data_IF_615869843064
#
_entry.id   IF_615869843064
#
_cell.length_a   1.000
_cell.length_b   1.000
_cell.length_c   1.000
_cell.angle_alpha   90.00
_cell.angle_beta   90.00
_cell.angle_gamma   90.00
#
_symmetry.space_group_name_H-M   'P 1'
#
loop_
_entity.id
_entity.type
_entity.pdbx_description
1 polymer ?
#
# COMPACT_ATOMS: atom_id res chain seq x y z
N UNK A 1 -17.67 -7.56 6.05
CA UNK A 1 -16.69 -6.66 4.89
C UNK A 1 -15.55 -5.72 5.14
N UNK A 2 -14.30 -5.80 4.89
CA UNK A 2 -13.39 -5.31 4.84
C UNK A 2 -13.27 -4.46 3.75
N UNK A 3 -12.93 -2.82 3.53
CA UNK A 3 -12.85 -1.99 2.40
C UNK A 3 -11.37 -1.86 2.84
N UNK A 4 -10.61 -1.93 1.87
CA UNK A 4 -8.85 -1.81 1.24
C UNK A 4 -9.28 -0.48 0.42
N UNK A 5 -8.88 0.56 0.66
CA UNK A 5 -8.23 1.89 0.16
C UNK A 5 -6.63 2.47 0.11
N UNK A 6 -6.46 2.18 -1.34
CA UNK A 6 -4.94 2.84 -1.86
C UNK A 6 -4.38 2.91 -2.75
N UNK A 7 -3.11 3.15 -3.11
CA UNK A 7 -2.53 2.97 -4.15
C UNK A 7 -2.05 1.41 -4.89
N UNK A 8 -1.09 1.58 -6.09
CA UNK A 8 -0.51 0.62 -6.32
C UNK A 8 -0.27 -0.38 -6.05
N UNK A 9 0.66 0.03 -4.53
CA UNK A 9 0.67 -1.19 -3.72
C UNK A 9 -0.02 -1.78 -2.49
N UNK A 10 -1.14 -1.01 -1.94
CA UNK A 10 -2.27 -1.64 -2.06
C UNK A 10 -3.03 -2.71 -3.16
N UNK A 11 -3.14 -2.43 -4.50
CA UNK A 11 -3.50 -3.34 -5.43
C UNK A 11 -2.25 -4.20 -5.38
N UNK A 12 -0.96 -4.57 -5.37
CA UNK A 12 -0.30 -5.40 -5.06
C UNK A 12 0.53 -5.53 -6.41
N UNK A 13 0.53 -4.00 -7.17
CA UNK A 13 1.43 -4.03 -8.01
C UNK A 13 3.27 -4.63 -7.48
N UNK A 14 3.60 -4.61 -8.84
CA UNK A 14 5.06 -5.86 -8.67
C UNK A 14 5.28 -7.03 -8.27
N UNK A 15 3.87 -7.88 -7.63
CA UNK A 15 3.74 -9.34 -7.46
C UNK A 15 3.36 -10.26 -8.61
N UNK A 16 3.18 -9.35 -9.91
CA UNK A 16 3.03 -9.56 -11.55
C UNK A 16 4.42 -10.15 -11.95
N UNK A 17 5.48 -9.65 -11.60
CA UNK A 17 6.90 -9.76 -11.99
C UNK A 17 7.53 -10.84 -10.88
N UNK A 18 7.16 -11.17 -9.55
CA UNK A 18 7.38 -12.01 -9.09
C UNK A 18 7.23 -13.68 -9.87
N UNK A 19 6.15 -13.12 -10.09
CA UNK A 19 5.02 -14.61 -10.82
C UNK A 19 5.24 -14.51 -12.30
N UNK A 20 6.10 -13.89 -13.28
CA UNK A 20 6.66 -13.97 -13.96
C UNK A 20 8.00 -14.73 -14.04
N UNK A 21 8.49 -14.49 -13.11
CA UNK A 21 9.88 -14.76 -12.66
C UNK A 21 9.98 -16.30 -12.53
N UNK A 22 9.29 -16.38 -11.47
CA UNK A 22 9.09 -17.91 -10.14
C UNK A 22 8.44 -18.63 -11.23
N UNK A 23 7.18 -18.77 -12.04
CA UNK A 23 6.24 -19.56 -12.46
C UNK A 23 6.34 -19.70 -13.91
N UNK A 24 6.92 -18.71 -14.68
CA UNK A 24 6.89 -18.58 -16.14
C UNK A 24 8.47 -18.54 -16.48
N UNK A 25 9.16 -18.57 -15.66
CA UNK A 25 10.85 -18.72 -16.20
C UNK A 25 10.96 -17.68 -16.57
N UNK A 26 11.02 -15.98 -16.77
CA UNK A 26 11.42 -15.11 -17.14
C UNK A 26 12.41 -14.79 -16.73
N UNK A 27 13.73 -14.11 -17.52
CA UNK A 27 14.25 -13.45 -17.11
C UNK A 27 14.34 -12.00 -16.33
N UNK A 28 15.40 -11.92 -15.31
CA UNK A 28 15.31 -10.43 -14.70
C UNK A 28 15.72 -9.45 -15.77
N UNK A 29 16.06 -9.63 -17.01
CA UNK A 29 16.72 -8.69 -18.32
C UNK A 29 15.51 -8.55 -18.74
N UNK A 30 14.54 -9.71 -19.40
CA UNK A 30 13.42 -9.81 -19.98
C UNK A 30 12.16 -8.75 -19.11
N UNK A 31 11.99 -9.18 -17.55
CA UNK A 31 11.01 -7.96 -17.32
C UNK A 31 11.48 -6.59 -17.02
N UNK A 32 12.58 -6.26 -16.65
CA UNK A 32 13.64 -4.98 -16.34
C UNK A 32 13.01 -4.20 -18.00
N UNK A 33 12.66 -4.57 -19.28
CA UNK A 33 12.50 -4.59 -20.28
C UNK A 33 10.99 -4.02 -20.74
N UNK A 34 10.02 -4.87 -19.31
CA UNK A 34 8.59 -4.75 -19.54
C UNK A 34 8.13 -3.87 -19.03
N UNK A 35 9.20 -3.30 -17.91
CA UNK A 35 8.88 -1.72 -17.10
C UNK A 35 8.29 -0.44 -17.32
N UNK A 36 8.98 -0.33 -18.54
CA UNK A 36 7.95 1.31 -18.57
C UNK A 36 7.13 1.51 -19.44
N UNK A 37 6.55 2.08 -19.19
CA UNK A 37 5.41 2.67 -18.16
C UNK A 37 3.73 2.09 -17.55
N UNK A 38 3.56 1.42 -16.95
CA UNK A 38 1.89 0.89 -16.83
C UNK A 38 2.11 -0.51 -17.88
N UNK A 39 3.13 -0.95 -18.30
CA UNK A 39 2.42 -2.05 -19.15
C UNK A 39 2.01 -3.23 -18.60
N UNK A 40 2.47 -3.52 -16.94
CA UNK A 40 1.55 -4.66 -16.16
C UNK A 40 0.17 -3.98 -15.74
N UNK A 41 0.08 -3.06 -15.61
CA UNK A 41 -1.51 -2.84 -15.67
C UNK A 41 -2.68 -2.88 -16.55
N UNK A 42 -1.77 -2.65 -17.67
CA UNK A 42 -2.35 -3.13 -18.84
C UNK A 42 -2.87 -4.14 -19.34
N UNK A 43 -1.50 -4.88 -19.58
CA UNK A 43 -1.66 -6.26 -20.03
C UNK A 43 -1.15 -7.24 -19.75
N UNK A 44 -1.59 -7.57 -18.27
CA UNK A 44 -1.05 -8.46 -16.90
C UNK A 44 -2.15 -9.78 -17.54
N UNK A 45 -1.58 -11.20 -17.64
CA UNK A 45 -2.06 -12.52 -18.20
C UNK A 45 -3.49 -12.74 -16.61
N UNK A 46 -4.22 -13.36 -17.03
CA UNK A 46 -5.07 -13.94 -16.21
C UNK A 46 -4.67 -14.53 -15.09
N UNK A 47 -3.71 -15.31 -15.14
CA UNK A 47 -2.41 -16.29 -14.21
C UNK A 47 -1.61 -15.07 -12.87
N UNK A 48 -1.04 -14.24 -13.84
CA UNK A 48 -0.32 -13.40 -12.98
C UNK A 48 -1.44 -12.27 -12.20
N UNK A 49 -2.34 -12.05 -12.91
CA UNK A 49 -3.50 -11.20 -12.32
C UNK A 49 -3.58 -11.98 -10.64
N UNK A 50 -4.16 -13.50 -10.79
CA UNK A 50 -4.45 -14.07 -10.43
C UNK A 50 -3.93 -14.70 -9.04
N UNK A 51 -2.86 -14.57 -9.22
CA UNK A 51 -1.33 -14.80 -8.38
C UNK A 51 -1.21 -13.56 -7.77
N UNK A 52 -1.42 -12.41 -8.21
CA UNK A 52 -1.35 -11.24 -7.49
C UNK A 52 -2.60 -10.95 -6.66
N UNK A 53 -3.53 -11.45 -6.72
CA UNK A 53 -4.67 -11.68 -5.95
C UNK A 53 -4.70 -12.42 -4.74
N UNK A 54 -3.50 -13.92 -5.06
CA UNK A 54 -3.99 -14.34 -3.98
C UNK A 54 -2.75 -14.08 -2.77
N UNK A 55 -1.99 -13.15 -3.04
CA UNK A 55 -0.29 -12.78 -2.61
C UNK A 55 -0.68 -11.29 -2.13
N UNK A 56 -1.67 -10.54 -2.67
CA UNK A 56 -1.64 -9.28 -2.06
C UNK A 56 -2.24 -9.07 -0.08
N UNK A 57 -1.29 -8.62 0.43
CA UNK A 57 -2.40 -7.84 1.53
C UNK A 57 -3.58 -8.11 2.31
N UNK A 58 -4.57 -7.13 1.23
CA UNK A 58 -6.03 -7.49 1.20
C UNK A 58 -6.52 -8.66 1.49
N UNK A 59 -6.02 -9.56 0.46
CA UNK A 59 -6.94 -11.01 0.39
C UNK A 59 -6.11 -11.86 1.69
N UNK A 60 -4.79 -11.72 2.05
CA UNK A 60 -4.69 -12.34 3.28
C UNK A 60 -4.97 -11.80 4.18
N UNK A 61 -5.44 -10.77 4.34
CA UNK A 61 -5.70 -9.94 5.80
C UNK A 61 -7.29 -10.50 5.63
N UNK A 62 -8.17 -10.66 4.90
CA UNK A 62 -10.11 -11.02 4.72
C UNK A 62 -9.63 -12.04 4.95
N UNK A 63 -9.03 -12.91 3.82
CA UNK A 63 -8.87 -14.31 4.65
C UNK A 63 -8.72 -15.37 5.78
N UNK A 64 -7.92 -14.49 6.51
CA UNK A 64 -7.77 -14.54 8.35
C UNK A 64 -8.70 -14.62 9.16
N UNK A 65 -9.48 -13.21 8.45
CA UNK A 65 -11.02 -13.02 8.96
C UNK A 65 -12.25 -13.90 8.65
N UNK A 66 -11.89 -14.20 7.66
CA UNK A 66 -13.39 -15.23 6.92
C UNK A 66 -14.29 -14.10 6.47
N UNK A 67 -13.96 -13.41 6.06
CA UNK A 67 -14.79 -11.86 5.17
C UNK A 67 -14.24 -11.72 4.11
N UNK A 68 -15.53 -11.59 3.51
CA UNK A 68 -15.49 -10.50 1.90
C UNK A 68 -14.47 -9.20 2.22
N UNK A 69 -14.08 -8.90 1.31
CA UNK A 69 -13.33 -7.79 1.36
C UNK A 69 -13.46 -7.01 -0.49
N UNK A 70 -13.77 -5.82 0.22
CA UNK A 70 -13.88 -4.87 -1.66
C UNK A 70 -12.45 -3.85 -1.52
N UNK A 71 -11.92 -3.89 -2.96
CA UNK A 71 -10.83 -3.08 -2.87
C UNK A 71 -10.74 -2.41 -4.11
N UNK A 72 -10.80 -0.91 -3.22
CA UNK A 72 -10.95 0.48 -3.67
C UNK A 72 -9.27 0.83 -4.44
N UNK A 73 -8.84 1.11 -5.71
CA UNK A 73 -7.47 1.09 -5.59
C UNK A 73 -7.34 2.21 -6.91
N UNK A 74 -6.30 3.07 -6.48
CA UNK A 74 -5.72 3.56 -7.84
C UNK A 74 -4.52 3.03 -8.63
N UNK A 75 -4.45 1.86 -9.51
CA UNK A 75 -3.44 1.28 -9.99
C UNK A 75 -2.25 2.00 -10.48
N UNK A 76 -2.30 3.29 -10.98
CA UNK A 76 -1.38 4.55 -11.28
C UNK A 76 -0.71 4.94 -10.33
N UNK A 77 -0.78 5.03 -8.68
CA UNK A 77 -0.04 5.79 -7.39
C UNK A 77 -0.73 6.72 -7.37
N UNK A 78 -1.49 6.55 -6.65
CA UNK A 78 -2.49 8.21 -6.77
C UNK A 78 -2.02 9.13 -5.27
N UNK A 79 -2.59 10.65 -5.28
CA UNK A 79 -2.42 11.27 -4.24
C UNK A 79 -3.58 10.23 -3.28
N UNK A 80 -3.53 11.35 -1.90
CA UNK A 80 -4.32 11.07 -0.48
C UNK A 80 -5.96 11.51 -0.99
N UNK A 81 -6.35 12.47 -2.48
CA UNK A 81 -7.13 13.32 -2.60
C UNK A 81 -7.84 12.04 -3.54
N UNK A 82 -6.77 11.58 -4.21
CA UNK A 82 -8.01 10.54 -5.35
C UNK A 82 -8.30 9.11 -4.07
N UNK A 83 -7.17 8.73 -3.02
CA UNK A 83 -7.83 7.71 -2.21
C UNK A 83 -9.04 8.22 -1.44
N UNK A 84 -9.24 9.40 -1.46
CA UNK A 84 -10.44 9.81 -0.84
C UNK A 84 -11.74 9.77 -1.66
N UNK A 85 -11.39 10.30 -2.81
CA UNK A 85 -12.32 10.21 -3.78
C UNK A 85 -12.95 8.58 -4.38
N UNK A 86 -11.85 7.76 -4.26
CA UNK A 86 -11.97 6.30 -4.17
C UNK A 86 -13.11 5.55 -2.84
N UNK A 87 -12.80 6.16 -1.53
CA UNK A 87 -13.90 6.25 -0.46
C UNK A 87 -14.97 6.32 -1.27
N UNK A 88 -15.62 7.77 -1.68
CA UNK A 88 -17.03 7.79 -1.69
C UNK A 88 -17.28 7.04 -3.09
N UNK A 89 -16.95 6.79 -4.01
CA UNK A 89 -17.30 5.57 -4.81
C UNK A 89 -17.09 4.28 -4.67
N UNK A 90 -16.65 3.92 -3.69
CA UNK A 90 -16.79 2.48 -2.84
C UNK A 90 -17.92 2.86 -1.91
N UNK A 91 -18.09 3.57 -1.16
CA UNK A 91 -19.06 3.46 -0.28
C UNK A 91 -20.39 3.42 -1.14
N UNK A 92 -20.92 3.98 -2.40
CA UNK A 92 -21.83 4.14 -3.10
C UNK A 92 -22.09 2.63 -3.44
N UNK A 93 -20.91 2.38 -4.12
CA UNK A 93 -21.16 0.71 -4.10
C UNK A 93 -21.49 -0.11 -3.04
N UNK A 94 -20.78 -0.28 -1.94
CA UNK A 94 -20.85 -0.87 -0.98
C UNK A 94 -22.89 -0.61 -0.18
N UNK A 95 -23.06 0.41 -0.43
CA UNK A 95 -24.54 0.73 -0.29
C UNK A 95 -25.44 0.41 -0.86
N UNK A 96 -24.88 0.11 -2.25
CA UNK A 96 -26.10 -0.44 -3.05
C UNK A 96 -25.95 -1.68 -3.09
N UNK A 97 -25.42 -2.35 -2.62
CA UNK A 97 -25.01 -4.04 -2.41
C UNK A 97 -24.53 -4.32 -1.60
N UNK A 98 -25.24 -5.38 -0.67
CA UNK A 98 -25.44 -6.84 -0.40
C UNK A 98 -24.09 -7.11 0.86
N UNK A 99 -23.25 -6.12 1.95
CA UNK A 99 -22.72 -5.81 3.10
C UNK A 99 -22.59 -4.81 3.75
N UNK A 100 -22.41 -4.76 4.97
CA UNK A 100 -22.24 -3.56 6.13
C UNK A 100 -20.75 -3.49 5.91
N UNK A 101 -20.26 -2.46 5.75
CA UNK A 101 -18.53 -2.37 5.70
C UNK A 101 -18.40 -2.37 7.29
N UNK A 102 -17.61 -3.14 7.79
CA UNK A 102 -17.72 -3.09 9.17
C UNK A 102 -15.98 -3.04 9.52
N UNK A 103 -14.94 -2.86 8.53
CA UNK A 103 -13.49 -1.86 8.51
C UNK A 103 -12.87 -1.29 7.81
N UNK A 104 -12.70 -0.06 7.30
CA UNK A 104 -11.88 -0.02 6.26
C UNK A 104 -10.33 0.40 6.76
N UNK A 105 -9.55 -0.63 5.65
CA UNK A 105 -8.01 0.01 5.74
C UNK A 105 -7.40 0.88 4.70
N UNK A 106 -6.68 1.65 5.29
CA UNK A 106 -6.52 3.25 4.31
C UNK A 106 -5.09 2.79 4.47
N UNK A 107 -4.53 2.77 3.15
CA UNK A 107 -3.21 3.16 2.83
C UNK A 107 -2.81 4.99 2.29
N UNK A 108 -2.23 5.01 3.58
CA UNK A 108 -1.59 7.02 2.84
C UNK A 108 -0.34 6.90 2.07
N UNK A 109 -0.60 7.33 1.52
CA UNK A 109 0.56 8.13 0.26
C UNK A 109 1.24 9.20 0.83
N UNK A 110 2.14 8.91 0.23
CA UNK A 110 2.93 10.58 0.77
C UNK A 110 2.38 12.13 0.53
N UNK A 111 2.61 12.77 1.46
CA UNK A 111 1.35 13.90 1.68
C UNK A 111 2.27 14.92 0.32
N UNK A 112 3.32 14.44 -0.37
CA UNK A 112 3.70 15.22 -1.45
C UNK A 112 3.04 15.19 -2.96
N UNK A 113 2.26 14.45 -2.77
CA UNK A 113 1.60 13.43 -4.25
C UNK A 113 0.01 14.24 -4.41
N UNK A 114 -0.02 14.97 -3.04
CA UNK A 114 -0.92 16.11 -3.96
C UNK A 114 -0.34 17.70 -4.12
N UNK A 115 -0.86 18.22 -4.30
CA UNK A 115 -1.04 19.44 -4.96
C UNK A 115 0.19 20.63 -4.33
N UNK A 116 1.24 19.83 -3.48
CA UNK A 116 2.08 19.86 -2.93
C UNK A 116 3.96 20.07 -4.01
N UNK A 117 3.88 19.03 -4.52
CA UNK A 117 4.67 18.74 -4.98
C UNK A 117 5.66 19.80 -5.95
N UNK A 118 4.97 20.96 -6.16
CA UNK A 118 5.95 22.01 -6.63
C UNK A 118 6.79 22.97 -5.68
N UNK A 119 6.44 22.50 -4.55
CA UNK A 119 6.59 23.24 -3.18
C UNK A 119 7.54 22.43 -2.23
N UNK A 120 9.12 23.28 -2.19
CA UNK A 120 10.09 22.25 -1.67
C UNK A 120 9.85 22.87 0.28
N UNK A 121 8.64 22.37 0.80
CA UNK A 121 8.15 22.45 2.06
C UNK A 121 9.39 21.72 3.23
N UNK A 122 10.23 22.24 3.46
CA UNK A 122 11.04 21.60 4.77
C UNK A 122 10.77 22.03 6.03
N UNK A 123 9.94 22.62 6.34
CA UNK A 123 9.40 23.03 8.07
C UNK A 123 8.69 21.71 8.18
N UNK A 124 9.25 21.02 8.89
CA UNK A 124 8.95 19.81 9.92
C UNK A 124 7.05 20.66 10.22
N UNK A 125 6.41 21.25 11.12
CA UNK A 125 5.60 21.49 11.31
C UNK A 125 4.23 22.07 10.25
N UNK A 126 5.03 22.70 9.53
CA UNK A 126 4.13 22.53 7.87
C UNK A 126 3.82 21.34 7.47
N UNK A 127 4.69 20.24 7.21
CA UNK A 127 4.78 19.27 7.17
C UNK A 127 3.72 18.19 7.73
N UNK A 128 3.44 18.44 8.75
CA UNK A 128 2.43 17.55 10.14
C UNK A 128 1.50 18.33 9.74
N UNK A 129 0.94 19.77 9.67
CA UNK A 129 0.28 20.31 9.17
C UNK A 129 -1.15 19.68 8.48
N UNK A 130 -0.07 19.79 7.06
CA UNK A 130 -0.30 19.49 5.48
C UNK A 130 -0.64 17.87 5.75
N UNK A 131 -0.10 16.97 6.10
CA UNK A 131 -0.29 15.35 6.37
C UNK A 131 -1.64 15.22 7.63
N UNK A 132 -1.39 16.30 8.23
CA UNK A 132 -2.98 15.82 9.48
C UNK A 132 -3.92 16.29 8.87
N UNK A 133 -4.26 17.17 7.99
CA UNK A 133 -5.15 17.57 7.17
C UNK A 133 -5.64 16.67 5.97
N UNK A 134 -4.59 16.10 5.25
CA UNK A 134 -4.92 14.86 3.94
C UNK A 134 -5.57 13.91 4.67
N UNK A 135 -4.80 12.97 6.13
CA UNK A 135 -5.65 11.87 7.29
C UNK A 135 -6.97 12.47 7.20
N UNK A 136 -7.08 13.59 8.04
CA UNK A 136 -8.42 14.38 8.16
C UNK A 136 -9.43 14.14 7.18
N UNK A 137 -9.45 14.34 6.35
CA UNK A 137 -9.67 14.37 5.02
C UNK A 137 -10.47 13.26 4.91
N UNK A 138 -10.06 12.50 4.64
CA UNK A 138 -10.13 10.78 4.61
C UNK A 138 -10.69 10.09 5.51
N UNK A 139 -10.34 10.55 6.83
CA UNK A 139 -11.33 9.97 8.12
C UNK A 139 -12.93 10.75 7.98
N UNK A 140 -12.79 11.70 7.96
CA UNK A 140 -14.25 12.28 7.33
C UNK A 140 -15.15 11.52 6.46
N UNK A 141 -14.77 11.10 5.19
CA UNK A 141 -15.36 10.22 4.42
C UNK A 141 -15.73 9.04 4.92
N UNK A 142 -14.97 8.50 5.38
CA UNK A 142 -14.91 7.21 6.69
C UNK A 142 -16.84 7.04 6.91
N UNK A 143 -16.22 8.30 7.36
CA UNK A 143 -17.48 8.84 8.42
C UNK A 143 -17.00 7.79 10.07
N UNK A 144 -18.74 7.03 10.88
CA UNK A 144 -18.37 6.56 11.87
C UNK A 144 -18.23 5.36 11.51
N UNK A 145 -17.85 4.93 10.46
CA UNK A 145 -17.29 3.23 10.58
C UNK A 145 -15.73 3.17 11.18
N UNK A 146 -15.43 1.56 11.34
CA UNK A 146 -14.09 1.71 12.20
C UNK A 146 -13.08 1.48 11.03
N UNK A 147 -12.13 2.09 11.40
CA UNK A 147 -10.79 2.12 10.19
C UNK A 147 -9.66 2.06 10.74
N UNK A 148 -8.39 1.21 10.18
CA UNK A 148 -7.10 1.20 10.51
C UNK A 148 -6.39 2.06 9.29
N UNK A 149 -5.20 2.88 9.64
CA UNK A 149 -4.74 3.29 8.70
C UNK A 149 -2.93 2.60 8.66
N UNK A 150 -2.27 2.85 7.79
CA UNK A 150 -1.16 2.42 7.06
C UNK A 150 -0.26 3.57 6.11
N UNK A 151 0.99 3.75 6.48
CA UNK A 151 1.61 4.53 5.71
C UNK A 151 3.18 3.78 5.42
N UNK A 152 3.88 3.86 4.57
CA UNK A 152 5.62 3.18 4.58
C UNK A 152 6.33 4.44 4.11
N UNK A 153 5.66 5.98 4.22
CA UNK A 153 6.05 7.34 4.57
C UNK A 153 6.09 7.80 5.90
N UNK A 154 7.29 8.04 6.13
CA UNK A 154 7.88 8.33 7.27
C UNK A 154 7.21 9.53 7.94
N UNK A 155 6.89 10.73 7.24
CA UNK A 155 6.15 11.64 7.88
C UNK A 155 4.80 11.32 7.83
N UNK A 156 4.10 10.80 7.11
CA UNK A 156 2.83 10.34 7.14
C UNK A 156 2.41 9.50 8.68
N UNK A 157 3.68 8.23 8.61
CA UNK A 157 3.63 7.39 9.53
C UNK A 157 3.73 8.13 11.11
N UNK A 158 4.53 9.01 10.64
CA UNK A 158 4.90 10.09 12.44
C UNK A 158 3.40 11.01 12.88
N UNK A 159 3.06 11.50 11.97
CA UNK A 159 1.65 12.14 12.06
C UNK A 159 0.50 11.07 12.44
N UNK A 160 0.46 9.97 11.75
CA UNK A 160 -0.26 9.07 12.26
C UNK A 160 -0.36 8.87 13.55
N UNK A 161 0.84 8.13 13.77
CA UNK A 161 1.45 8.02 15.50
C UNK A 161 1.27 8.79 16.46
N UNK A 162 1.03 9.60 16.09
CA UNK A 162 1.38 11.44 16.86
C UNK A 162 -0.16 11.77 17.13
N UNK A 163 -1.28 11.69 15.92
CA UNK A 163 -2.60 11.73 16.40
C UNK A 163 -3.53 11.06 16.42
N UNK A 164 -3.29 9.89 15.95
CA UNK A 164 -4.35 8.54 15.32
C UNK A 164 -3.65 6.99 16.13
N UNK A 165 -3.07 7.76 17.22
CA UNK A 165 -2.33 6.23 17.88
C UNK A 165 -2.98 5.03 17.68
N UNK A 166 -4.56 5.00 18.10
CA UNK A 166 -5.48 3.94 17.95
C UNK A 166 -5.69 3.30 16.78
N UNK A 167 -5.41 3.88 15.22
CA UNK A 167 -6.00 3.85 14.21
C UNK A 167 -4.37 2.86 13.28
N UNK A 168 -3.21 3.71 14.08
CA UNK A 168 -2.27 3.42 13.31
C UNK A 168 -1.84 2.30 13.18
N UNK A 169 -1.22 1.34 12.16
CA UNK A 169 -0.90 0.33 11.66
C UNK A 169 0.76 0.68 11.93
N UNK A 170 1.73 0.00 12.80
CA UNK A 170 3.03 0.49 12.93
C UNK A 170 3.95 -0.40 12.04
N UNK A 171 4.18 -0.07 10.63
CA UNK A 171 5.04 -0.46 9.67
C UNK A 171 6.49 -0.37 9.89
N UNK A 172 6.99 1.13 10.42
CA UNK A 172 7.83 1.49 10.80
C UNK A 172 9.16 0.83 12.05
N UNK A 173 7.92 0.87 13.31
CA UNK A 173 8.28 0.53 14.16
C UNK A 173 9.19 -1.13 14.91
N UNK A 174 8.47 -1.88 13.69
CA UNK A 174 9.12 -3.19 13.83
C UNK A 174 10.08 -3.49 13.49
N UNK A 175 11.12 -2.79 13.38
CA UNK A 175 12.27 -2.65 13.24
C UNK A 175 13.19 -2.46 11.82
N UNK A 176 14.00 -2.13 11.77
CA UNK A 176 15.21 -2.16 10.65
C UNK A 176 14.79 -2.30 9.07
N UNK A 177 13.90 -3.25 9.08
CA UNK A 177 13.66 -4.24 8.24
C UNK A 177 12.78 -3.15 6.86
N UNK A 178 11.72 -2.08 7.41
CA UNK A 178 11.67 -1.01 6.38
C UNK A 178 11.77 0.69 6.30
N UNK A 179 12.87 0.74 7.13
CA UNK A 179 13.94 1.77 7.40
C UNK A 179 14.58 2.64 6.08
N UNK A 180 14.56 0.73 5.36
CA UNK A 180 15.46 0.75 4.05
C UNK A 180 14.07 1.20 2.63
N UNK A 181 13.00 1.63 3.07
CA UNK A 181 12.11 2.19 2.27
C UNK A 181 12.04 3.78 1.89
N UNK A 182 11.52 4.02 2.78
CA UNK A 182 12.16 5.59 3.17
C UNK A 182 13.22 5.97 1.88
N UNK A 183 14.52 5.91 2.65
CA UNK A 183 15.44 5.90 0.95
C UNK A 183 14.90 5.30 -0.26
N UNK A 184 14.27 4.75 -0.44
CA UNK A 184 13.77 4.02 -1.37
C UNK A 184 12.83 4.84 -2.32
N UNK A 185 11.87 6.06 -1.68
CA UNK A 185 10.73 6.85 -1.99
C UNK A 185 11.36 7.99 -2.36
N UNK A 186 12.38 8.66 -1.46
CA UNK A 186 13.55 9.82 -1.73
C UNK A 186 14.23 9.86 -2.68
N UNK A 187 15.36 9.18 -2.18
CA UNK A 187 16.60 9.00 -2.82
C UNK A 187 16.93 8.11 -4.54
N UNK A 188 16.12 7.68 -4.61
CA UNK A 188 16.20 6.65 -5.56
C UNK A 188 16.59 4.92 -5.07
N UNK A 189 16.90 4.17 -5.44
CA UNK A 189 17.30 3.11 -5.31
C UNK A 189 18.78 2.77 -4.24
N UNK A 190 18.08 2.91 -3.13
CA UNK A 190 19.24 2.82 -2.63
C UNK A 190 20.43 1.68 -2.30
N UNK A 191 21.48 1.69 -2.03
CA UNK A 191 22.71 0.41 -2.04
C UNK A 191 22.77 -0.48 -1.17
N UNK A 192 21.47 -0.65 -0.16
CA UNK A 192 20.92 -1.61 0.14
C UNK A 192 19.55 -1.69 0.02
N UNK A 193 19.29 -2.92 -1.10
CA UNK A 193 17.41 -2.90 -1.33
C UNK A 193 17.27 -3.97 -0.21
N UNK A 194 15.86 -3.16 0.26
CA UNK A 194 15.16 -3.71 0.98
C UNK A 194 14.77 -5.52 0.59
N UNK A 195 14.66 -6.64 1.47
CA UNK A 195 14.49 -7.74 0.62
C UNK A 195 12.76 -7.88 0.38
N UNK A 196 11.72 -6.99 1.31
CA UNK A 196 10.78 -7.26 1.04
C UNK A 196 10.21 -6.52 -0.50
N UNK A 197 10.58 -5.86 -0.94
CA UNK A 197 10.25 -5.31 -2.87
C UNK A 197 10.97 -6.04 -3.68
N UNK A 198 10.29 -5.62 -4.98
CA UNK A 198 10.82 -6.50 -6.33
C UNK A 198 11.97 -6.23 -6.29
N UNK A 199 12.62 -4.46 -6.68
CA UNK A 199 14.06 -4.52 -6.17
C UNK A 199 14.98 -5.08 -5.77
N UNK A 200 14.34 -5.41 -4.50
CA UNK A 200 15.52 -6.03 -3.22
C UNK A 200 15.28 -7.18 -3.36
N UNK A 201 14.48 -8.06 -3.75
CA UNK A 201 14.36 -9.48 -3.74
C UNK A 201 14.75 -10.14 -5.24
N UNK A 202 14.90 -9.06 -6.12
CA UNK A 202 15.88 -8.93 -7.54
C UNK A 202 17.33 -9.39 -7.43
N UNK A 203 17.62 -8.91 -6.51
CA UNK A 203 18.84 -8.22 -6.02
C UNK A 203 19.82 -9.47 -5.43
N UNK A 204 18.87 -9.74 -4.32
CA UNK A 204 19.32 -10.94 -3.76
C UNK A 204 19.40 -12.43 -4.51
N UNK A 205 18.86 -12.46 -5.60
CA UNK A 205 18.85 -13.42 -6.48
C UNK A 205 19.90 -13.54 -7.26
N UNK A 206 20.82 -12.16 -7.40
CA UNK A 206 21.60 -12.01 -8.60
C UNK A 206 20.70 -11.35 -9.79
N UNK A 207 19.66 -10.61 -9.72
CA UNK A 207 19.15 -9.81 -10.61
C UNK A 207 19.19 -7.95 -10.81
N UNK A 208 17.92 -7.83 -11.52
CA UNK A 208 17.80 -5.92 -11.33
C UNK A 208 16.59 -6.23 -12.20
N UNK A 209 15.58 -5.83 -11.24
CA UNK A 209 14.72 -5.07 -11.45
C UNK A 209 14.13 -3.76 -10.52
N UNK A 210 13.78 -2.38 -11.53
CA UNK A 210 14.12 -1.11 -10.91
C UNK A 210 12.22 -0.76 -10.18
N UNK A 211 11.96 -1.83 -9.90
CA UNK A 211 10.54 -1.55 -9.26
C UNK A 211 10.30 -1.60 -7.70
N UNK A 212 10.09 -0.33 -6.67
CA UNK A 212 10.28 -0.92 -5.13
C UNK A 212 8.95 -1.18 -5.02
N UNK A 213 7.68 -1.93 -5.41
CA UNK A 213 6.70 -2.12 -4.88
C UNK A 213 6.97 -3.34 -4.52
N UNK A 214 5.97 -3.73 -3.29
CA UNK A 214 6.06 -5.26 -2.43
C UNK A 214 6.30 -6.36 -3.37
N UNK A 215 6.91 -7.19 -2.90
CA UNK A 215 7.23 -8.29 -3.28
C UNK A 215 6.06 -9.27 -2.45
N UNK A 216 5.61 -10.74 -2.42
CA UNK A 216 5.30 -11.76 -1.88
C UNK A 216 5.18 -11.37 -0.34
N UNK A 217 6.52 -11.37 0.40
CA UNK A 217 7.03 -11.40 1.52
C UNK A 217 6.55 -10.31 2.23
N UNK A 218 7.01 -8.54 1.32
CA UNK A 218 6.27 -7.69 2.23
C UNK A 218 5.01 -7.49 2.54
N UNK A 219 4.20 -8.44 1.53
CA UNK A 219 2.71 -8.41 1.67
C UNK A 219 2.54 -9.19 2.42
N UNK A 220 3.12 -10.45 2.99
CA UNK A 220 2.94 -10.96 4.14
C UNK A 220 3.08 -9.92 5.38
N UNK A 221 4.30 -9.52 5.34
CA UNK A 221 4.60 -8.46 6.81
C UNK A 221 3.73 -7.37 6.58
N UNK A 222 3.15 -6.86 6.07
CA UNK A 222 2.06 -5.37 5.80
C UNK A 222 0.59 -6.47 6.46
N UNK A 223 0.56 -7.66 6.20
CA UNK A 223 -0.88 -8.07 6.48
C UNK A 223 -0.93 -8.65 7.40
N UNK A 224 0.28 -9.38 8.35
CA UNK A 224 0.52 -9.85 9.63
C UNK A 224 0.36 -8.38 10.72
N UNK A 225 1.34 -7.19 10.48
CA UNK A 225 0.86 -6.01 11.32
C UNK A 225 -0.80 -5.42 11.60
N UNK A 226 -1.63 -5.52 9.93
CA UNK A 226 -3.02 -4.95 10.07
C UNK A 226 -3.88 -5.99 10.68
N UNK A 227 -3.86 -7.77 10.87
CA UNK A 227 -4.01 -8.53 11.47
C UNK A 227 -3.85 -7.99 13.11
N UNK A 228 -2.57 -8.04 13.26
CA UNK A 228 -2.37 -7.62 14.74
C UNK A 228 -3.17 -6.57 15.29
N UNK A 229 -3.30 -5.45 14.71
CA UNK A 229 -3.65 -4.34 15.01
C UNK A 229 -5.21 -4.25 15.04
N UNK A 230 -6.13 -4.94 14.31
CA UNK A 230 -7.30 -5.29 14.27
C UNK A 230 -7.57 -6.15 15.57
N UNK A 231 -7.01 -7.24 15.74
CA UNK A 231 -7.28 -8.22 16.79
C UNK A 231 -7.17 -7.13 18.40
N UNK A 232 -6.24 -6.60 18.35
CA UNK A 232 -5.57 -5.59 19.42
C UNK A 232 -7.08 -5.18 19.85
N UNK A 233 -7.34 -4.10 18.98
CA UNK A 233 -8.51 -3.30 18.78
C UNK A 233 -10.20 -3.71 18.85
N UNK A 234 -10.39 -4.71 18.62
CA UNK A 234 -11.37 -5.90 18.16
C UNK A 234 -12.36 -4.78 17.40
N UNK A 235 -11.86 -4.93 16.37
CA UNK A 235 -12.45 -3.87 14.95
C UNK A 235 -12.95 -5.05 13.84
N UNK A 236 -13.37 -6.27 14.06
CA UNK A 236 -13.99 -7.14 13.18
C UNK A 236 -14.45 -8.32 13.83
#
# INVERSE_FOLDING_TARGET
MILFVGCSFTWGAGLQYEYLIEEENYSFEQIQKMIPPNYFLEHCSHKADKYRQEKHFPNIVAKYFDSAYCLAKNGNGGNNDEIKNLLYDSSMRVLGGQGQCKLVVVQFTDWQRSHYSEHKITDSKQIEKIAKHQIDSIRNAIGDTKWVGISWFEDMGKVMKKHYPQNYVPIFESGEELTGFEKLSTEGPSNRPHPYTIFGWAKDKGGYISDTHFNSYGHQFIAKQIIKKIKENDLV
#
